data_IF_032608187170
#
_entry.id   IF_032608187170
#
_cell.length_a   1.000
_cell.length_b   1.000
_cell.length_c   1.000
_cell.angle_alpha   90.00
_cell.angle_beta   90.00
_cell.angle_gamma   90.00
#
_symmetry.space_group_name_H-M   'P 1'
#
loop_
_entity.id
_entity.type
_entity.pdbx_description
1 polymer ?
2 water ?
#
# COMPACT_ATOMS: atom_id res chain seq x y z
N UNK A 4 -10.43 -21.68 22.57
CA UNK A 4 -10.92 -20.63 21.65
C UNK A 4 -9.80 -19.82 20.97
N UNK A 5 -9.88 -19.69 19.64
CA UNK A 5 -8.86 -18.95 18.88
C UNK A 5 -8.90 -17.45 19.14
N UNK A 6 -7.74 -16.85 19.33
CA UNK A 6 -7.63 -15.41 19.52
C UNK A 6 -8.03 -14.65 18.26
N UNK A 7 -7.77 -15.27 17.11
CA UNK A 7 -8.08 -14.65 15.84
C UNK A 7 -8.42 -15.67 14.78
N UNK A 8 -9.54 -15.44 14.09
CA UNK A 8 -9.92 -16.25 12.94
C UNK A 8 -10.45 -15.36 11.82
N UNK A 9 -9.97 -15.57 10.60
CA UNK A 9 -10.43 -14.77 9.47
C UNK A 9 -10.38 -15.54 8.16
N UNK A 10 -11.48 -15.52 7.42
CA UNK A 10 -11.46 -16.05 6.06
C UNK A 10 -11.82 -14.97 5.06
N UNK A 11 -10.95 -14.79 4.07
CA UNK A 11 -11.16 -13.74 3.09
C UNK A 11 -12.27 -14.09 2.11
N UNK A 12 -12.95 -13.07 1.62
CA UNK A 12 -13.85 -13.25 0.50
C UNK A 12 -13.02 -13.59 -0.72
N UNK A 13 -11.94 -12.84 -0.92
CA UNK A 13 -11.03 -13.07 -2.05
C UNK A 13 -9.59 -13.22 -1.59
N UNK A 14 -8.95 -14.32 -1.94
CA UNK A 14 -7.57 -14.54 -1.57
C UNK A 14 -6.61 -13.55 -2.26
N UNK A 15 -6.97 -13.14 -3.47
CA UNK A 15 -6.20 -12.17 -4.23
C UNK A 15 -5.93 -10.91 -3.42
N UNK A 16 -6.93 -10.46 -2.67
CA UNK A 16 -6.84 -9.24 -1.88
C UNK A 16 -5.63 -9.22 -0.95
N UNK A 17 -5.45 -10.28 -0.16
CA UNK A 17 -4.38 -10.31 0.82
C UNK A 17 -3.01 -10.55 0.20
N UNK A 18 -2.97 -11.30 -0.89
CA UNK A 18 -1.75 -11.49 -1.65
C UNK A 18 -1.27 -10.18 -2.23
N UNK A 19 -2.20 -9.43 -2.80
CA UNK A 19 -1.89 -8.12 -3.37
C UNK A 19 -1.48 -7.12 -2.31
N UNK A 20 -2.15 -7.16 -1.17
CA UNK A 20 -1.79 -6.32 -0.04
C UNK A 20 -0.33 -6.55 0.34
N UNK A 21 0.02 -7.82 0.54
CA UNK A 21 1.37 -8.19 0.97
C UNK A 21 2.50 -7.87 -0.03
N UNK A 22 2.22 -7.98 -1.32
CA UNK A 22 3.18 -7.53 -2.33
C UNK A 22 3.42 -6.03 -2.24
N UNK A 23 2.32 -5.29 -2.34
CA UNK A 23 2.38 -3.84 -2.27
C UNK A 23 3.13 -3.42 -1.02
N UNK A 24 2.82 -4.05 0.09
CA UNK A 24 3.41 -3.72 1.36
C UNK A 24 4.90 -3.95 1.36
N UNK A 25 5.31 -5.08 0.82
CA UNK A 25 6.66 -5.56 1.03
C UNK A 25 7.69 -4.84 0.16
N UNK A 26 7.19 -4.11 -0.83
CA UNK A 26 8.01 -3.22 -1.63
C UNK A 26 8.48 -1.99 -0.85
N UNK A 27 7.78 -1.64 0.23
CA UNK A 27 8.12 -0.43 0.97
C UNK A 27 8.53 -0.68 2.42
N UNK A 28 8.18 -1.86 2.94
CA UNK A 28 8.56 -2.22 4.30
C UNK A 28 8.72 -3.73 4.40
N UNK A 29 9.71 -4.17 5.19
CA UNK A 29 10.08 -5.60 5.27
C UNK A 29 9.39 -6.36 6.42
N UNK A 30 9.48 -5.81 7.63
CA UNK A 30 8.78 -6.39 8.76
C UNK A 30 7.80 -5.37 9.31
N UNK A 31 6.60 -5.81 9.67
CA UNK A 31 5.63 -4.88 10.21
C UNK A 31 4.60 -5.56 11.09
N UNK A 32 4.00 -4.79 11.99
CA UNK A 32 2.95 -5.31 12.83
C UNK A 32 1.60 -5.20 12.15
N UNK A 33 0.86 -6.29 12.21
CA UNK A 33 -0.52 -6.28 11.78
C UNK A 33 -1.36 -6.22 13.02
N UNK A 34 -2.00 -5.08 13.21
CA UNK A 34 -2.86 -4.88 14.36
C UNK A 34 -4.25 -5.34 13.99
N UNK A 35 -4.65 -6.47 14.55
CA UNK A 35 -6.00 -6.98 14.32
C UNK A 35 -6.92 -6.57 15.46
N UNK A 36 -8.19 -6.46 15.15
CA UNK A 36 -9.18 -6.13 16.15
C UNK A 36 -10.52 -6.42 15.51
N UNK A 37 -11.61 -6.19 16.23
CA UNK A 37 -12.93 -6.45 15.70
C UNK A 37 -13.29 -5.46 14.60
N UNK A 38 -12.39 -4.51 14.36
CA UNK A 38 -12.59 -3.49 13.33
C UNK A 38 -11.80 -3.79 12.05
N UNK A 39 -10.94 -4.81 12.10
CA UNK A 39 -10.23 -5.27 10.91
C UNK A 39 -8.75 -5.44 11.12
N UNK A 40 -8.00 -5.30 10.03
CA UNK A 40 -6.55 -5.42 10.07
C UNK A 40 -5.92 -4.10 9.63
N UNK A 41 -4.98 -3.62 10.42
CA UNK A 41 -4.41 -2.32 10.18
C UNK A 41 -2.89 -2.38 10.22
N UNK A 42 -2.27 -1.50 9.44
CA UNK A 42 -0.83 -1.32 9.49
C UNK A 42 -0.50 0.15 9.33
N UNK A 43 0.16 0.71 10.34
CA UNK A 43 0.61 2.09 10.29
C UNK A 43 2.04 2.14 10.77
N UNK A 44 2.95 2.46 9.85
CA UNK A 44 4.36 2.46 10.15
C UNK A 44 5.11 3.20 9.07
N UNK A 45 6.38 3.52 9.35
CA UNK A 45 7.25 4.16 8.40
C UNK A 45 7.82 3.16 7.43
N UNK A 46 8.16 3.62 6.24
CA UNK A 46 8.81 2.76 5.25
C UNK A 46 10.18 2.34 5.78
N UNK A 47 10.83 1.44 5.05
CA UNK A 47 12.19 1.01 5.38
C UNK A 47 13.17 2.13 5.67
N UNK A 48 13.13 3.18 4.86
CA UNK A 48 14.07 4.28 4.98
C UNK A 48 13.69 5.30 6.05
N UNK A 49 12.55 5.10 6.71
CA UNK A 49 12.11 6.04 7.71
C UNK A 49 12.01 7.39 7.05
N UNK A 50 11.31 7.42 5.92
CA UNK A 50 11.20 8.61 5.10
C UNK A 50 9.74 8.91 4.83
N UNK A 51 8.92 7.86 4.88
CA UNK A 51 7.52 7.99 4.56
C UNK A 51 6.68 7.14 5.49
N UNK A 52 5.38 7.16 5.24
CA UNK A 52 4.43 6.51 6.12
C UNK A 52 3.57 5.60 5.28
N UNK A 53 3.31 4.40 5.79
CA UNK A 53 2.37 3.48 5.18
C UNK A 53 1.16 3.34 6.09
N UNK A 54 -0.02 3.31 5.49
CA UNK A 54 -1.27 3.17 6.23
C UNK A 54 -2.22 2.19 5.56
N UNK A 55 -2.37 1.00 6.13
CA UNK A 55 -3.29 0.01 5.58
C UNK A 55 -4.48 -0.24 6.49
N UNK A 56 -5.64 -0.37 5.87
CA UNK A 56 -6.81 -0.82 6.58
C UNK A 56 -7.59 -1.84 5.76
N UNK A 57 -7.58 -3.09 6.19
CA UNK A 57 -8.52 -4.04 5.64
C UNK A 57 -9.72 -4.09 6.57
N UNK A 58 -10.90 -3.87 6.01
CA UNK A 58 -12.11 -3.85 6.81
C UNK A 58 -12.73 -5.22 6.93
N UNK A 59 -13.66 -5.37 7.87
CA UNK A 59 -14.30 -6.66 8.11
C UNK A 59 -15.19 -7.13 6.94
N UNK A 60 -15.58 -6.17 6.08
CA UNK A 60 -16.35 -6.46 4.88
C UNK A 60 -15.54 -7.21 3.81
N UNK A 61 -14.24 -7.32 4.02
CA UNK A 61 -13.37 -8.04 3.10
C UNK A 61 -13.37 -9.56 3.36
N UNK A 62 -14.05 -9.97 4.43
CA UNK A 62 -14.02 -11.35 4.89
C UNK A 62 -15.40 -11.99 4.89
N UNK A 63 -15.43 -13.30 4.67
CA UNK A 63 -16.65 -14.08 4.84
C UNK A 63 -16.85 -14.46 6.29
N UNK A 64 -15.75 -14.68 7.00
CA UNK A 64 -15.78 -14.90 8.45
C UNK A 64 -14.73 -14.01 9.10
N UNK A 65 -15.04 -13.48 10.28
CA UNK A 65 -14.10 -12.64 11.00
C UNK A 65 -14.41 -12.60 12.49
N UNK A 66 -13.41 -12.94 13.28
CA UNK A 66 -13.52 -12.94 14.72
C UNK A 66 -12.21 -12.46 15.29
N UNK A 67 -12.27 -11.39 16.07
CA UNK A 67 -11.13 -10.92 16.81
C UNK A 67 -11.72 -10.13 17.98
N UNK A 68 -11.94 -10.83 19.09
CA UNK A 68 -12.69 -10.28 20.20
C UNK A 68 -11.87 -9.19 20.88
N UNK A 69 -10.61 -9.50 21.12
CA UNK A 69 -9.69 -8.54 21.71
C UNK A 69 -8.58 -8.23 20.72
N UNK A 70 -8.10 -6.99 20.71
CA UNK A 70 -7.02 -6.57 19.81
C UNK A 70 -5.74 -7.37 19.99
N UNK A 71 -5.13 -7.74 18.88
CA UNK A 71 -3.84 -8.41 18.90
C UNK A 71 -2.95 -7.77 17.85
N UNK A 72 -1.64 -7.93 17.99
CA UNK A 72 -0.71 -7.41 17.00
C UNK A 72 0.23 -8.51 16.55
N UNK A 73 0.22 -8.81 15.26
CA UNK A 73 1.07 -9.86 14.71
C UNK A 73 2.31 -9.29 14.04
N UNK A 74 3.48 -9.63 14.57
CA UNK A 74 4.75 -9.21 14.01
C UNK A 74 5.11 -10.05 12.80
N UNK A 75 5.02 -9.46 11.62
CA UNK A 75 5.12 -10.21 10.38
C UNK A 75 6.28 -9.82 9.45
N UNK A 76 7.14 -10.80 9.14
CA UNK A 76 8.15 -10.64 8.10
C UNK A 76 7.51 -10.86 6.75
N UNK A 77 7.39 -9.77 5.98
CA UNK A 77 6.64 -9.78 4.73
C UNK A 77 7.32 -10.61 3.65
N UNK A 78 8.63 -10.75 3.73
CA UNK A 78 9.34 -11.62 2.81
C UNK A 78 8.87 -13.06 2.99
N UNK A 79 8.68 -13.46 4.24
CA UNK A 79 8.25 -14.82 4.53
C UNK A 79 6.80 -15.07 4.19
N UNK A 80 5.97 -14.05 4.38
CA UNK A 80 4.55 -14.18 4.09
C UNK A 80 4.26 -14.22 2.59
N UNK A 81 5.00 -13.45 1.80
CA UNK A 81 4.76 -13.44 0.36
C UNK A 81 5.16 -14.78 -0.24
N UNK A 82 6.29 -15.32 0.19
CA UNK A 82 6.70 -16.67 -0.21
C UNK A 82 5.60 -17.72 0.03
N UNK A 83 4.92 -17.61 1.16
CA UNK A 83 3.79 -18.49 1.44
C UNK A 83 2.60 -18.20 0.52
N UNK A 84 2.27 -16.92 0.38
CA UNK A 84 1.13 -16.49 -0.42
C UNK A 84 1.29 -16.76 -1.91
N UNK A 85 2.52 -16.69 -2.38
CA UNK A 85 2.82 -17.00 -3.78
C UNK A 85 2.50 -18.46 -4.12
N UNK A 86 2.39 -19.31 -3.11
CA UNK A 86 2.08 -20.72 -3.31
C UNK A 86 0.59 -20.95 -3.51
N UNK A 87 -0.20 -19.92 -3.27
CA UNK A 87 -1.65 -20.07 -3.30
C UNK A 87 -2.22 -19.59 -4.63
N UNK A 88 -3.45 -20.00 -4.93
CA UNK A 88 -4.13 -19.51 -6.12
C UNK A 88 -5.13 -18.44 -5.68
N UNK A 89 -5.43 -17.51 -6.58
CA UNK A 89 -6.46 -16.51 -6.33
C UNK A 89 -7.80 -17.20 -6.08
N UNK A 90 -7.88 -18.44 -6.53
CA UNK A 90 -9.11 -19.23 -6.46
C UNK A 90 -9.44 -19.65 -5.04
N UNK A 91 -8.41 -19.96 -4.27
CA UNK A 91 -8.56 -20.72 -3.02
C UNK A 91 -9.29 -19.97 -1.90
N UNK A 92 -9.60 -20.70 -0.84
CA UNK A 92 -10.24 -20.13 0.33
C UNK A 92 -9.19 -19.89 1.39
N UNK A 93 -8.83 -18.62 1.57
CA UNK A 93 -7.72 -18.28 2.45
C UNK A 93 -8.19 -17.97 3.87
N UNK A 94 -7.61 -18.68 4.83
CA UNK A 94 -7.99 -18.51 6.22
C UNK A 94 -6.75 -18.22 7.05
N UNK A 95 -6.90 -17.31 8.00
CA UNK A 95 -5.86 -16.99 8.96
C UNK A 95 -6.35 -17.41 10.34
N UNK A 96 -5.45 -18.00 11.12
CA UNK A 96 -5.78 -18.38 12.48
C UNK A 96 -4.61 -18.07 13.41
N UNK A 97 -4.93 -17.56 14.59
CA UNK A 97 -3.98 -17.56 15.70
C UNK A 97 -4.59 -18.28 16.90
N UNK A 98 -3.95 -19.34 17.35
CA UNK A 98 -4.45 -20.14 18.45
C UNK A 98 -4.43 -19.33 19.74
N UNK A 99 -3.23 -18.96 20.18
CA UNK A 99 -3.05 -18.19 21.42
C UNK A 99 -1.94 -17.15 21.26
N UNK A 100 -0.99 -17.16 22.18
CA UNK A 100 0.17 -16.27 22.08
C UNK A 100 1.45 -17.08 21.82
N UNK A 101 1.32 -18.16 21.06
CA UNK A 101 2.41 -19.09 20.79
C UNK A 101 3.28 -18.72 19.59
N UNK A 102 3.03 -17.55 19.00
CA UNK A 102 3.93 -16.98 18.00
C UNK A 102 3.89 -17.58 16.59
N UNK A 103 2.73 -18.08 16.16
CA UNK A 103 2.56 -18.61 14.81
C UNK A 103 1.20 -18.24 14.21
N UNK A 104 1.22 -17.72 12.99
CA UNK A 104 0.00 -17.47 12.25
C UNK A 104 -0.24 -18.59 11.23
N UNK A 105 -1.37 -19.26 11.38
CA UNK A 105 -1.72 -20.34 10.50
C UNK A 105 -2.47 -19.86 9.30
N UNK A 106 -1.89 -20.04 8.12
CA UNK A 106 -2.55 -19.75 6.86
C UNK A 106 -3.08 -21.06 6.29
N UNK A 107 -4.30 -21.02 5.77
CA UNK A 107 -4.90 -22.23 5.23
C UNK A 107 -5.59 -22.01 3.89
N UNK A 108 -5.20 -22.80 2.90
CA UNK A 108 -5.82 -22.83 1.59
C UNK A 108 -6.74 -24.04 1.47
N UNK A 109 -8.00 -23.81 1.12
CA UNK A 109 -8.93 -24.89 0.88
C UNK A 109 -9.24 -25.01 -0.59
N UNK A 110 -9.23 -26.23 -1.10
CA UNK A 110 -9.47 -26.49 -2.51
C UNK A 110 -10.58 -27.50 -2.71
N UNK A 113 -9.98 -30.53 -3.92
CA UNK A 113 -9.72 -31.70 -3.08
C UNK A 113 -8.36 -31.61 -2.41
N UNK A 114 -7.89 -30.38 -2.22
CA UNK A 114 -6.60 -30.13 -1.59
C UNK A 114 -6.70 -29.09 -0.47
N UNK A 115 -5.87 -29.24 0.54
CA UNK A 115 -5.79 -28.25 1.60
C UNK A 115 -4.35 -28.04 2.03
N UNK A 116 -3.94 -26.79 2.11
CA UNK A 116 -2.58 -26.48 2.51
C UNK A 116 -2.58 -25.70 3.82
N UNK A 117 -1.78 -26.14 4.77
CA UNK A 117 -1.69 -25.44 6.04
C UNK A 117 -0.25 -25.05 6.29
N UNK A 118 -0.05 -23.78 6.58
CA UNK A 118 1.28 -23.28 6.89
C UNK A 118 1.27 -22.73 8.29
N UNK A 119 2.36 -22.97 9.02
CA UNK A 119 2.61 -22.28 10.26
C UNK A 119 3.71 -21.27 10.00
N UNK A 120 3.36 -19.98 9.99
CA UNK A 120 4.35 -18.93 9.84
C UNK A 120 4.81 -18.44 11.22
N UNK A 121 6.11 -18.51 11.47
CA UNK A 121 6.65 -18.01 12.72
C UNK A 121 6.51 -16.50 12.78
N UNK A 122 5.93 -16.00 13.86
CA UNK A 122 5.80 -14.56 14.02
C UNK A 122 7.10 -13.98 14.55
N UNK A 123 7.22 -12.67 14.42
CA UNK A 123 8.42 -11.96 14.82
C UNK A 123 8.11 -10.93 15.91
N UNK A 124 9.15 -10.49 16.60
CA UNK A 124 9.03 -9.39 17.55
C UNK A 124 9.42 -8.11 16.86
N UNK A 125 8.45 -7.21 16.70
CA UNK A 125 8.71 -5.94 16.08
C UNK A 125 8.54 -4.83 17.11
N UNK A 126 9.65 -4.20 17.46
CA UNK A 126 9.62 -3.12 18.44
C UNK A 126 9.59 -1.81 17.68
N UNK A 127 8.39 -1.23 17.53
CA UNK A 127 8.23 -0.03 16.73
C UNK A 127 7.32 0.97 17.41
N UNK A 128 7.73 2.23 17.39
CA UNK A 128 6.88 3.29 17.91
C UNK A 128 5.70 3.39 16.96
N UNK A 129 4.50 3.43 17.53
CA UNK A 129 3.31 3.66 16.72
C UNK A 129 3.40 5.07 16.15
N UNK A 130 2.83 5.27 14.97
CA UNK A 130 2.95 6.55 14.29
C UNK A 130 1.60 7.15 13.99
N UNK A 131 1.60 8.45 13.70
CA UNK A 131 0.37 9.18 13.42
C UNK A 131 0.47 9.82 12.04
N UNK A 132 -0.62 9.77 11.30
CA UNK A 132 -0.67 10.41 9.99
C UNK A 132 -0.59 11.93 10.13
N UNK A 133 -0.05 12.60 9.11
CA UNK A 133 0.04 14.05 9.15
C UNK A 133 -1.31 14.70 8.89
N UNK A 134 -1.42 16.00 9.20
CA UNK A 134 -2.61 16.76 8.86
C UNK A 134 -2.39 17.39 7.50
N UNK A 135 -3.42 17.38 6.67
CA UNK A 135 -3.34 17.88 5.31
C UNK A 135 -4.55 18.70 4.90
N UNK A 136 -4.32 19.63 3.99
CA UNK A 136 -5.39 20.16 3.17
C UNK A 136 -4.80 20.36 1.80
N UNK A 137 -5.14 19.47 0.89
CA UNK A 137 -4.47 19.41 -0.41
C UNK A 137 -4.98 20.45 -1.39
N UNK A 138 -4.12 20.85 -2.31
CA UNK A 138 -4.44 21.84 -3.34
C UNK A 138 -5.14 21.20 -4.54
N UNK A 139 -4.83 19.95 -4.80
CA UNK A 139 -5.44 19.21 -5.89
C UNK A 139 -5.45 17.72 -5.61
N UNK A 140 -6.48 17.04 -6.08
CA UNK A 140 -6.60 15.60 -5.92
C UNK A 140 -6.73 14.94 -7.28
N UNK A 141 -5.73 14.14 -7.63
CA UNK A 141 -5.66 13.55 -8.95
C UNK A 141 -6.00 12.08 -8.94
N UNK A 142 -6.86 11.68 -9.87
CA UNK A 142 -7.23 10.29 -10.03
C UNK A 142 -6.90 9.85 -11.43
N UNK A 143 -6.32 8.66 -11.55
CA UNK A 143 -5.72 8.24 -12.79
C UNK A 143 -5.55 6.74 -12.73
N UNK A 144 -5.61 6.08 -13.88
CA UNK A 144 -5.31 4.65 -13.95
C UNK A 144 -4.02 4.37 -13.18
N UNK A 145 -4.09 3.42 -12.25
CA UNK A 145 -2.93 3.09 -11.43
C UNK A 145 -1.87 2.40 -12.27
N UNK A 146 -2.31 1.67 -13.29
CA UNK A 146 -1.40 0.95 -14.18
C UNK A 146 -0.64 1.91 -15.10
N UNK A 147 -1.30 2.96 -15.55
CA UNK A 147 -0.64 3.99 -16.36
C UNK A 147 0.30 4.79 -15.48
N UNK A 148 -0.10 5.02 -14.24
CA UNK A 148 0.77 5.73 -13.31
C UNK A 148 2.02 4.90 -12.99
N UNK A 149 1.87 3.59 -12.92
CA UNK A 149 3.01 2.73 -12.65
C UNK A 149 3.98 2.77 -13.83
N UNK A 150 3.44 2.67 -15.03
CA UNK A 150 4.27 2.69 -16.23
C UNK A 150 5.18 3.90 -16.17
N UNK A 151 4.59 5.03 -15.79
CA UNK A 151 5.29 6.29 -15.79
C UNK A 151 6.41 6.27 -14.77
N UNK A 152 6.12 5.86 -13.55
CA UNK A 152 7.15 5.76 -12.53
C UNK A 152 8.29 4.90 -13.07
N UNK A 153 7.94 3.87 -13.83
CA UNK A 153 8.93 2.91 -14.34
C UNK A 153 9.84 3.55 -15.36
N UNK A 154 9.27 4.24 -16.33
CA UNK A 154 10.07 4.92 -17.33
C UNK A 154 10.96 5.94 -16.65
N UNK A 155 10.37 6.69 -15.73
CA UNK A 155 11.09 7.72 -15.00
C UNK A 155 12.29 7.21 -14.20
N UNK A 156 12.15 6.04 -13.59
CA UNK A 156 13.26 5.43 -12.85
C UNK A 156 14.43 5.12 -13.76
N UNK A 157 14.11 4.70 -14.98
CA UNK A 157 15.12 4.38 -15.97
C UNK A 157 15.79 5.62 -16.55
N UNK A 158 15.02 6.68 -16.72
CA UNK A 158 15.48 7.87 -17.43
C UNK A 158 15.78 9.05 -16.51
N UNK A 159 15.36 8.96 -15.26
CA UNK A 159 15.49 10.08 -14.36
C UNK A 159 16.63 9.94 -13.36
N UNK A 160 16.72 10.90 -12.45
CA UNK A 160 17.67 10.88 -11.36
C UNK A 160 16.99 10.48 -10.04
N UNK A 161 16.98 11.40 -9.07
CA UNK A 161 16.50 11.10 -7.74
C UNK A 161 15.14 11.71 -7.45
N UNK A 162 14.73 12.69 -8.26
CA UNK A 162 13.48 13.40 -8.02
C UNK A 162 12.48 13.23 -9.15
N UNK A 163 11.21 13.39 -8.80
CA UNK A 163 10.17 13.52 -9.80
C UNK A 163 9.32 14.71 -9.42
N UNK A 164 9.00 15.55 -10.39
CA UNK A 164 8.18 16.70 -10.12
C UNK A 164 6.78 16.47 -10.66
N UNK A 165 5.80 16.80 -9.84
CA UNK A 165 4.41 16.60 -10.18
C UNK A 165 3.70 17.93 -10.04
N UNK A 166 3.11 18.39 -11.14
CA UNK A 166 2.45 19.67 -11.14
C UNK A 166 1.01 19.48 -11.58
N UNK A 167 0.13 20.32 -11.06
CA UNK A 167 -1.27 20.24 -11.40
C UNK A 167 -1.86 21.61 -11.69
N UNK A 168 -2.55 21.73 -12.83
CA UNK A 168 -3.33 22.91 -13.13
C UNK A 168 -4.79 22.51 -13.27
N UNK A 169 -5.63 23.43 -13.71
CA UNK A 169 -7.05 23.13 -13.77
C UNK A 169 -7.35 21.94 -14.68
N UNK A 170 -6.64 21.82 -15.81
CA UNK A 170 -6.94 20.80 -16.81
C UNK A 170 -5.82 19.80 -17.13
N UNK A 171 -4.66 20.01 -16.54
CA UNK A 171 -3.50 19.21 -16.89
C UNK A 171 -2.64 18.87 -15.70
N UNK A 172 -2.07 17.66 -15.74
CA UNK A 172 -1.07 17.23 -14.79
C UNK A 172 0.25 17.10 -15.53
N UNK A 173 1.33 17.42 -14.85
CA UNK A 173 2.64 17.44 -15.48
C UNK A 173 3.63 16.71 -14.60
N UNK A 174 4.42 15.83 -15.22
CA UNK A 174 5.34 15.00 -14.48
C UNK A 174 6.70 15.12 -15.08
N UNK A 175 7.66 15.53 -14.27
CA UNK A 175 8.98 15.86 -14.76
C UNK A 175 10.09 15.18 -13.99
N UNK A 176 11.06 14.64 -14.72
CA UNK A 176 12.34 14.23 -14.16
C UNK A 176 13.45 14.54 -15.18
N UNK A 177 14.64 14.84 -14.66
CA UNK A 177 15.80 15.13 -15.51
C UNK A 177 16.95 14.24 -15.07
N UNK A 178 17.42 13.38 -15.97
CA UNK A 178 18.53 12.50 -15.69
C UNK A 178 19.85 12.97 -16.29
N UNK A 179 20.86 12.11 -16.25
CA UNK A 179 22.19 12.46 -16.72
C UNK A 179 22.22 12.65 -18.22
N UNK A 180 21.38 11.90 -18.93
CA UNK A 180 21.40 11.98 -20.38
C UNK A 180 20.06 12.37 -20.97
N UNK A 181 19.12 12.72 -20.11
CA UNK A 181 17.76 12.90 -20.56
C UNK A 181 16.99 13.86 -19.66
N UNK A 182 16.16 14.70 -20.27
CA UNK A 182 15.15 15.45 -19.53
C UNK A 182 13.81 14.98 -20.04
N UNK A 183 12.95 14.54 -19.13
CA UNK A 183 11.70 13.91 -19.51
C UNK A 183 10.50 14.68 -18.98
N UNK A 184 9.43 14.68 -19.76
CA UNK A 184 8.22 15.39 -19.40
C UNK A 184 7.00 14.68 -19.97
N UNK A 185 6.17 14.13 -19.09
CA UNK A 185 4.88 13.57 -19.49
C UNK A 185 3.79 14.57 -19.12
N UNK A 186 2.83 14.75 -20.02
CA UNK A 186 1.73 15.67 -19.77
C UNK A 186 0.40 15.00 -20.01
N UNK A 187 -0.45 15.03 -18.99
CA UNK A 187 -1.77 14.44 -19.05
C UNK A 187 -2.82 15.54 -19.00
N UNK A 188 -3.90 15.36 -19.76
CA UNK A 188 -4.98 16.34 -19.76
C UNK A 188 -6.33 15.64 -19.56
N UNK A 189 -7.17 16.20 -18.70
CA UNK A 189 -8.50 15.65 -18.47
C UNK A 189 -9.52 16.22 -19.46
N UNK A 197 -10.78 7.58 -17.39
CA UNK A 197 -9.40 8.05 -17.43
C UNK A 197 -9.01 8.97 -16.28
N UNK A 198 -8.38 10.10 -16.60
CA UNK A 198 -7.84 11.02 -15.61
C UNK A 198 -8.86 12.03 -15.05
N UNK A 199 -8.94 12.13 -13.73
CA UNK A 199 -9.83 13.10 -13.08
C UNK A 199 -9.02 14.07 -12.25
N UNK A 200 -9.36 15.35 -12.32
CA UNK A 200 -8.73 16.34 -11.47
C UNK A 200 -9.78 17.10 -10.66
N UNK A 201 -9.65 17.03 -9.34
CA UNK A 201 -10.41 17.88 -8.42
C UNK A 201 -9.46 18.99 -8.01
N UNK A 202 -9.69 20.18 -8.55
CA UNK A 202 -8.73 21.26 -8.42
C UNK A 202 -9.31 22.46 -7.69
N UNK A 203 -8.51 23.06 -6.84
CA UNK A 203 -8.86 24.34 -6.26
C UNK A 203 -7.66 25.30 -6.22
N UNK A 204 -6.45 24.76 -6.30
CA UNK A 204 -5.26 25.62 -6.37
C UNK A 204 -4.08 24.97 -7.10
N UNK A 205 -3.52 25.67 -8.08
CA UNK A 205 -2.35 25.17 -8.80
C UNK A 205 -1.26 24.77 -7.83
N UNK A 206 -0.56 23.70 -8.13
CA UNK A 206 0.41 23.18 -7.19
C UNK A 206 1.47 22.34 -7.87
N UNK A 207 2.71 22.51 -7.42
CA UNK A 207 3.83 21.72 -7.94
C UNK A 207 4.75 21.37 -6.78
N UNK A 208 5.33 20.17 -6.82
CA UNK A 208 6.24 19.73 -5.76
C UNK A 208 7.12 18.60 -6.25
N UNK A 209 8.31 18.46 -5.65
CA UNK A 209 9.24 17.39 -5.98
C UNK A 209 9.29 16.33 -4.89
N UNK A 210 9.56 15.10 -5.29
CA UNK A 210 9.50 13.96 -4.38
C UNK A 210 10.61 12.98 -4.69
N UNK A 211 10.98 12.18 -3.71
CA UNK A 211 11.96 11.12 -3.95
C UNK A 211 11.37 10.14 -4.95
N UNK A 212 12.03 9.94 -6.09
CA UNK A 212 11.49 9.07 -7.12
C UNK A 212 11.47 7.61 -6.68
N UNK A 213 12.47 7.22 -5.89
CA UNK A 213 12.52 5.85 -5.39
C UNK A 213 11.24 5.47 -4.67
N UNK A 214 10.73 6.39 -3.86
CA UNK A 214 9.52 6.14 -3.07
C UNK A 214 8.30 6.07 -3.94
N UNK A 215 8.15 7.08 -4.78
CA UNK A 215 6.99 7.17 -5.65
C UNK A 215 6.92 5.89 -6.44
N UNK A 216 8.05 5.54 -7.07
CA UNK A 216 8.11 4.39 -7.95
C UNK A 216 7.89 3.06 -7.21
N UNK A 217 8.31 2.98 -5.95
CA UNK A 217 8.05 1.79 -5.14
C UNK A 217 6.59 1.78 -4.69
N UNK A 218 6.07 2.96 -4.37
CA UNK A 218 4.68 3.09 -3.96
C UNK A 218 3.76 2.69 -5.11
N UNK A 219 4.12 3.12 -6.30
CA UNK A 219 3.30 2.95 -7.48
C UNK A 219 3.02 1.48 -7.78
N UNK A 220 3.90 0.61 -7.28
CA UNK A 220 3.77 -0.82 -7.53
C UNK A 220 2.58 -1.43 -6.80
N UNK A 221 1.83 -0.61 -6.08
CA UNK A 221 0.65 -1.08 -5.37
C UNK A 221 -0.57 -1.10 -6.29
N UNK A 222 -0.34 -0.78 -7.56
CA UNK A 222 -1.39 -0.70 -8.57
C UNK A 222 -2.40 -1.86 -8.55
N UNK A 223 -1.92 -3.09 -8.39
CA UNK A 223 -2.82 -4.26 -8.36
C UNK A 223 -4.01 -4.13 -7.40
N UNK A 224 -3.88 -3.29 -6.37
CA UNK A 224 -4.93 -3.16 -5.37
C UNK A 224 -6.16 -2.45 -5.89
N UNK A 225 -6.01 -1.67 -6.95
CA UNK A 225 -7.08 -0.77 -7.36
C UNK A 225 -6.87 -0.32 -8.78
N UNK A 226 -7.97 -0.19 -9.52
CA UNK A 226 -7.89 0.21 -10.93
C UNK A 226 -7.24 1.57 -11.11
N UNK A 227 -7.59 2.50 -10.23
CA UNK A 227 -7.05 3.85 -10.25
C UNK A 227 -6.20 4.15 -9.01
N UNK A 228 -5.30 5.13 -9.14
CA UNK A 228 -4.55 5.63 -8.00
C UNK A 228 -4.97 7.06 -7.71
N UNK A 229 -5.08 7.42 -6.43
CA UNK A 229 -5.42 8.79 -6.08
C UNK A 229 -4.27 9.50 -5.38
N UNK A 230 -3.79 10.58 -6.01
CA UNK A 230 -2.73 11.38 -5.45
C UNK A 230 -3.31 12.69 -4.95
N UNK A 231 -3.19 12.91 -3.64
CA UNK A 231 -3.60 14.17 -3.04
C UNK A 231 -2.39 15.06 -2.90
N UNK A 232 -2.41 16.18 -3.60
CA UNK A 232 -1.22 17.00 -3.83
C UNK A 232 -1.23 18.34 -3.09
N UNK A 233 -0.15 18.63 -2.36
CA UNK A 233 0.05 19.91 -1.69
C UNK A 233 1.48 20.39 -1.92
N UNK A 234 1.67 21.71 -1.97
CA UNK A 234 2.97 22.29 -2.24
C UNK A 234 4.00 22.14 -1.13
N UNK A 235 3.54 22.12 0.11
CA UNK A 235 4.46 22.09 1.26
C UNK A 235 4.29 20.88 2.18
N UNK A 236 3.08 20.32 2.20
CA UNK A 236 2.73 19.19 3.06
C UNK A 236 2.77 17.86 2.29
N UNK A 237 2.94 16.73 3.00
CA UNK A 237 3.08 15.42 2.33
C UNK A 237 1.97 15.06 1.36
N UNK A 238 2.39 14.50 0.23
CA UNK A 238 1.47 13.94 -0.74
C UNK A 238 0.84 12.67 -0.19
N UNK A 239 -0.36 12.35 -0.67
CA UNK A 239 -0.98 11.06 -0.39
C UNK A 239 -1.15 10.29 -1.69
N UNK A 240 -0.72 9.03 -1.68
CA UNK A 240 -1.00 8.14 -2.78
C UNK A 240 -1.88 7.03 -2.24
N UNK A 241 -3.14 7.01 -2.65
CA UNK A 241 -4.12 6.07 -2.12
C UNK A 241 -4.57 5.01 -3.10
N UNK A 242 -4.52 3.76 -2.66
CA UNK A 242 -5.08 2.66 -3.42
C UNK A 242 -6.27 2.05 -2.67
N UNK A 243 -7.47 2.48 -3.04
CA UNK A 243 -8.68 1.99 -2.39
C UNK A 243 -9.31 0.81 -3.14
N UNK A 244 -9.28 -0.36 -2.50
CA UNK A 244 -9.89 -1.56 -3.05
C UNK A 244 -11.32 -1.72 -2.59
N UNK A 245 -11.85 -2.95 -2.73
CA UNK A 245 -13.22 -3.26 -2.35
C UNK A 245 -13.59 -2.78 -0.93
N UNK A 246 -13.12 -3.52 0.07
CA UNK A 246 -13.34 -3.13 1.47
C UNK A 246 -11.97 -2.97 2.12
N UNK A 247 -11.15 -2.18 1.47
CA UNK A 247 -9.74 -2.13 1.81
C UNK A 247 -9.19 -0.86 1.22
N UNK A 248 -8.18 -0.30 1.86
CA UNK A 248 -7.55 0.89 1.32
C UNK A 248 -6.11 0.95 1.79
N UNK A 249 -5.24 1.43 0.92
CA UNK A 249 -3.83 1.51 1.20
C UNK A 249 -3.38 2.93 0.92
N UNK A 250 -2.62 3.52 1.83
CA UNK A 250 -2.18 4.89 1.62
C UNK A 250 -0.73 5.09 1.99
N UNK A 251 -0.06 5.96 1.23
CA UNK A 251 1.30 6.34 1.53
C UNK A 251 1.36 7.84 1.71
N UNK A 252 2.23 8.28 2.62
CA UNK A 252 2.41 9.70 2.89
C UNK A 252 3.86 10.07 2.68
N UNK A 253 4.09 11.01 1.78
CA UNK A 253 5.44 11.42 1.43
C UNK A 253 5.60 12.94 1.36
N UNK A 254 6.54 13.46 2.14
CA UNK A 254 6.79 14.89 2.18
C UNK A 254 7.57 15.36 0.95
N UNK A 255 7.21 16.54 0.41
CA UNK A 255 7.93 17.07 -0.74
C UNK A 255 9.41 17.39 -0.41
N UNK A 256 10.24 17.46 -1.45
CA UNK A 256 11.66 17.74 -1.25
C UNK A 256 11.84 19.18 -1.69
N UNK A 257 12.90 19.84 -1.20
CA UNK A 257 13.14 21.24 -1.55
C UNK A 257 14.62 21.59 -1.84
#
# INVERSE_FOLDING_TARGET
GPHMCAFHAKFKEAALFKRVVESLKSTIDKTNFDCSDAGIAVQCMDNSHVSLVSLLIETDAFDEFQCLKPITLGINLTHLSKILKALDNDCGLILDVKKVDDAVLSITSEGTNKTMKFGLNLVDIEAESVEIPELQSDAIITLSSAEFLKITKDFSALGDDSITIGCTKNEVTLTTKGAMCETCMTLSALENVDSNGLQIEHNKDVTASFALKQISEFAKSAPLADNVKLSLSGQAPLIMEFKGEACVLKFYLAPKFDEEDEPQE
#
